data_IF_773654079924
#
_entry.id   IF_773654079924
#
_cell.length_a   1.000
_cell.length_b   1.000
_cell.length_c   1.000
_cell.angle_alpha   90.00
_cell.angle_beta   90.00
_cell.angle_gamma   90.00
#
_symmetry.space_group_name_H-M   'P 1'
#
loop_
_entity.id
_entity.type
_entity.pdbx_description
1 polymer ?
#
# COMPACT_ATOMS: atom_id res chain seq x y z
N UNK A 1 6.51 -25.53 -6.12
CA UNK A 1 5.43 -24.38 -6.11
C UNK A 1 6.01 -23.14 -6.74
N UNK A 2 5.94 -22.65 -8.14
CA UNK A 2 5.77 -21.40 -8.26
C UNK A 2 5.75 -20.83 -7.39
N UNK A 3 6.79 -19.39 -7.41
CA UNK A 3 7.07 -18.39 -6.42
C UNK A 3 5.56 -17.43 -6.87
N UNK A 4 4.78 -17.13 -5.77
CA UNK A 4 3.88 -16.33 -6.16
C UNK A 4 4.15 -14.74 -6.84
N UNK A 5 3.93 -14.57 -7.58
CA UNK A 5 4.52 -13.05 -8.52
C UNK A 5 3.96 -11.98 -7.87
N UNK A 6 2.64 -12.30 -7.34
CA UNK A 6 1.83 -11.12 -7.41
C UNK A 6 2.05 -11.12 -5.62
N UNK A 7 2.26 -9.94 -5.24
CA UNK A 7 1.85 -9.39 -4.22
C UNK A 7 1.01 -8.03 -4.05
N UNK A 8 0.40 -7.45 -2.78
CA UNK A 8 -0.07 -6.18 -2.79
C UNK A 8 0.78 -4.88 -1.50
N UNK A 9 1.15 -6.58 -0.70
CA UNK A 9 1.97 -5.27 0.55
C UNK A 9 3.09 -5.06 -0.02
N UNK A 10 3.37 -3.41 0.53
CA UNK A 10 4.56 -3.21 0.27
C UNK A 10 5.19 -2.29 1.06
N UNK A 11 6.25 -1.90 1.73
CA UNK A 11 6.45 -1.29 2.81
C UNK A 11 6.19 0.31 2.76
N UNK A 12 6.40 0.69 1.55
CA UNK A 12 6.22 2.58 1.45
C UNK A 12 4.92 2.68 0.27
N UNK A 13 4.70 4.12 0.27
CA UNK A 13 3.92 4.47 -1.11
C UNK A 13 4.41 4.42 -2.38
N UNK A 14 5.83 4.79 -2.76
CA UNK A 14 6.51 4.28 -3.64
C UNK A 14 6.45 2.85 -4.38
N UNK A 15 6.71 1.94 -3.29
CA UNK A 15 6.70 1.12 -3.84
C UNK A 15 5.43 0.43 -4.17
N UNK A 16 4.55 0.51 -3.63
CA UNK A 16 3.04 0.69 -3.97
C UNK A 16 3.12 1.06 -5.05
N UNK A 17 3.54 2.44 -5.91
CA UNK A 17 3.09 2.95 -6.97
C UNK A 17 3.75 2.68 -8.00
N UNK A 18 5.12 1.80 -7.55
CA UNK A 18 6.22 1.13 -8.65
C UNK A 18 5.01 -0.21 -9.05
N UNK A 19 4.74 -0.69 -7.86
CA UNK A 19 3.89 -1.87 -8.08
C UNK A 19 2.81 -1.90 -9.58
N UNK A 20 2.04 -0.83 -8.66
CA UNK A 20 0.75 -0.19 -9.66
C UNK A 20 1.03 -0.33 -11.17
N UNK A 21 2.64 0.14 -11.24
CA UNK A 21 2.66 0.11 -12.84
C UNK A 21 2.90 -1.00 -13.49
N UNK A 22 3.56 -1.91 -12.57
CA UNK A 22 4.21 -3.19 -12.75
C UNK A 22 2.87 -4.00 -13.19
N UNK A 23 1.56 -4.35 -12.21
CA UNK A 23 0.44 -4.81 -12.90
C UNK A 23 0.03 -4.53 -13.53
N UNK A 24 0.06 -2.90 -14.05
CA UNK A 24 -0.80 -2.12 -14.98
C UNK A 24 0.01 -2.91 -16.66
N UNK A 25 1.54 -3.12 -16.34
CA UNK A 25 2.51 -3.43 -17.57
C UNK A 25 1.42 -4.78 -18.09
N UNK A 26 1.92 -5.75 -16.85
CA UNK A 26 1.36 -7.41 -16.92
C UNK A 26 0.31 -7.53 -17.53
N UNK A 27 -0.99 -6.77 -16.69
CA UNK A 27 -2.28 -6.89 -17.69
C UNK A 27 -2.26 -6.59 -19.23
N UNK A 28 -1.31 -6.04 -19.88
CA UNK A 28 -1.30 -5.39 -21.20
C UNK A 28 -0.63 -6.82 -21.85
N UNK A 29 0.40 -7.14 -21.59
CA UNK A 29 1.30 -8.54 -21.64
C UNK A 29 0.71 -9.42 -21.44
N UNK A 30 -0.10 -10.13 -20.86
CA UNK A 30 -1.05 -11.05 -20.16
C UNK A 30 -2.05 -11.57 -21.25
N UNK A 31 -2.54 -9.87 -22.33
CA UNK A 31 -3.74 -9.93 -23.01
C UNK A 31 -2.89 -10.33 -24.48
N UNK A 32 -1.72 -9.32 -24.76
CA UNK A 32 -0.87 -9.69 -25.67
C UNK A 32 0.27 -9.91 -25.49
N UNK A 33 0.76 -11.46 -25.55
CA UNK A 33 1.90 -12.01 -25.32
C UNK A 33 3.14 -11.50 -26.24
N UNK A 34 2.88 -11.30 -27.58
CA UNK A 34 4.04 -10.94 -28.75
C UNK A 34 4.52 -9.97 -28.38
N UNK A 35 5.71 -9.84 -27.88
CA UNK A 35 6.72 -8.81 -27.87
C UNK A 35 6.46 -7.43 -29.30
N UNK A 36 6.52 -8.51 -29.79
CA UNK A 36 6.81 -7.86 -31.86
C UNK A 36 5.97 -6.91 -31.73
N UNK A 37 4.41 -7.64 -31.58
CA UNK A 37 2.93 -6.84 -32.02
C UNK A 37 3.22 -5.59 -30.63
N UNK A 38 3.90 -6.25 -29.63
CA UNK A 38 3.67 -4.62 -28.69
C UNK A 38 4.49 -3.64 -29.06
N UNK A 39 6.10 -3.84 -29.61
CA UNK A 39 6.60 -2.70 -30.19
C UNK A 39 5.95 -2.46 -31.23
N UNK A 40 5.44 -3.11 -32.16
CA UNK A 40 4.65 -2.27 -33.60
C UNK A 40 3.21 -1.29 -32.84
N UNK A 41 2.86 -1.70 -32.00
CA UNK A 41 1.85 -1.03 -31.60
C UNK A 41 1.94 0.24 -30.62
N UNK A 42 3.61 0.32 -30.08
CA UNK A 42 3.92 1.58 -29.30
C UNK A 42 4.34 2.71 -29.87
N UNK A 43 4.42 3.06 -31.08
CA UNK A 43 4.75 4.52 -32.11
C UNK A 43 2.72 5.07 -31.56
N UNK A 44 1.74 4.58 -31.26
CA UNK A 44 0.66 4.52 -31.81
C UNK A 44 0.03 5.27 -30.39
N UNK A 45 0.78 4.91 -29.34
CA UNK A 45 -0.03 5.10 -28.11
C UNK A 45 1.09 5.99 -27.52
N UNK A 46 2.31 5.78 -27.68
CA UNK A 46 3.51 6.47 -26.80
C UNK A 46 3.25 8.04 -26.90
N UNK A 47 3.09 8.51 -27.88
CA UNK A 47 2.65 10.04 -28.92
C UNK A 47 1.39 11.14 -28.14
N UNK A 48 0.48 9.93 -28.04
CA UNK A 48 -1.02 10.29 -27.99
C UNK A 48 -1.22 10.26 -26.37
N UNK A 49 -1.97 12.16 -26.51
CA UNK A 49 -2.11 12.37 -24.89
C UNK A 49 -3.48 11.57 -24.39
N UNK A 50 -4.29 11.16 -25.31
CA UNK A 50 -5.16 10.25 -24.81
C UNK A 50 -4.62 8.91 -24.21
N UNK A 51 -4.01 8.51 -24.88
CA UNK A 51 -3.47 6.75 -24.06
C UNK A 51 -2.60 6.95 -22.85
N UNK A 52 -1.51 8.00 -23.39
CA UNK A 52 -1.03 8.60 -21.81
C UNK A 52 -1.96 8.91 -20.65
N UNK A 53 -2.82 9.36 -20.58
CA UNK A 53 -4.26 9.68 -19.79
C UNK A 53 -4.58 8.16 -19.40
N UNK A 54 -4.76 7.40 -20.54
CA UNK A 54 -5.82 5.94 -20.25
C UNK A 54 -4.62 5.50 -19.29
N UNK A 55 -3.27 5.26 -19.69
CA UNK A 55 -2.14 4.93 -19.16
C UNK A 55 -2.01 4.88 -17.49
N UNK A 56 -1.98 6.23 -17.21
CA UNK A 56 -2.19 6.85 -15.95
C UNK A 56 -2.98 6.60 -15.30
N UNK A 57 -4.33 6.53 -15.60
CA UNK A 57 -5.59 6.20 -15.40
C UNK A 57 -5.48 4.49 -14.88
N UNK A 58 -4.98 3.60 -15.20
CA UNK A 58 -5.24 1.88 -15.09
C UNK A 58 -3.97 2.11 -13.86
N UNK A 59 -3.20 2.99 -14.44
CA UNK A 59 -1.91 3.08 -12.60
C UNK A 59 -2.64 3.57 -11.60
N UNK A 60 -3.17 4.83 -11.94
CA UNK A 60 -4.17 5.08 -10.37
C UNK A 60 -5.18 4.06 -10.09
N UNK A 61 -6.01 3.49 -10.72
CA UNK A 61 -6.72 2.41 -10.01
C UNK A 61 -5.71 1.50 -9.44
N UNK A 62 -4.99 0.77 -9.97
CA UNK A 62 -4.48 -0.08 -9.20
C UNK A 62 -3.85 0.27 -8.53
N UNK A 63 -3.19 1.70 -7.94
CA UNK A 63 -2.47 2.18 -7.07
C UNK A 63 -3.59 2.12 -5.94
N UNK A 64 -5.10 2.88 -6.10
CA UNK A 64 -5.82 2.78 -5.13
C UNK A 64 -6.40 1.21 -4.40
N UNK A 65 -6.05 0.27 -5.17
CA UNK A 65 -6.55 -1.19 -4.75
C UNK A 65 -4.67 -1.95 -3.67
N UNK A 66 -3.90 -1.01 -4.37
CA UNK A 66 -2.52 -1.58 -3.52
C UNK A 66 -2.80 -1.09 -2.09
N UNK A 67 -3.00 0.52 -2.13
CA UNK A 67 -3.05 1.48 -1.07
C UNK A 67 -3.84 1.19 -0.22
N UNK A 68 -4.85 0.85 -0.85
CA UNK A 68 -6.41 0.27 0.44
C UNK A 68 -5.72 -1.42 1.13
N UNK A 69 -4.98 -2.22 0.34
CA UNK A 69 -4.43 -3.51 0.80
C UNK A 69 -3.48 -2.87 2.16
N UNK A 70 -2.55 -1.32 1.92
CA UNK A 70 -1.37 -1.70 2.72
C UNK A 70 -1.98 -0.60 4.27
N UNK A 71 -3.41 -0.03 4.43
CA UNK A 71 -3.92 0.89 5.06
C UNK A 71 -3.23 1.68 4.69
N UNK A 72 -3.13 2.63 3.45
CA UNK A 72 -2.64 3.71 3.29
C UNK A 72 -1.20 4.05 3.85
N UNK A 73 -0.64 3.06 4.08
CA UNK A 73 0.74 2.93 4.53
C UNK A 73 0.70 4.48 6.27
N UNK A 74 -0.45 4.39 6.68
CA UNK A 74 -0.37 5.32 7.63
C UNK A 74 -0.21 4.46 9.42
N UNK A 75 1.10 5.00 10.15
CA UNK A 75 1.63 4.69 10.81
C UNK A 75 0.51 5.06 12.26
N UNK A 76 -0.18 3.74 12.85
CA UNK A 76 -1.06 3.80 13.76
C UNK A 76 -1.26 4.72 14.60
N UNK A 77 -1.76 5.59 14.89
CA UNK A 77 -2.31 6.21 15.65
C UNK A 77 -2.37 5.60 17.32
N UNK A 78 -2.66 4.17 17.14
CA UNK A 78 -2.93 3.76 18.47
C UNK A 78 -1.44 3.19 19.25
N UNK A 79 -0.30 3.43 18.24
CA UNK A 79 0.97 3.26 19.31
C UNK A 79 1.27 5.07 20.40
N UNK A 80 0.53 5.79 20.06
CA UNK A 80 0.59 6.98 20.58
C UNK A 80 -0.43 6.93 21.98
N UNK A 81 -0.88 5.70 22.35
CA UNK A 81 -1.67 5.74 23.39
C UNK A 81 -1.18 4.80 24.84
N UNK A 82 -0.30 4.81 24.20
CA UNK A 82 0.93 4.21 25.99
C UNK A 82 0.82 5.04 26.50
N UNK A 83 0.46 6.35 27.30
CA UNK A 83 1.35 7.39 27.95
C UNK A 83 0.42 6.71 29.33
N UNK A 84 0.87 5.49 30.04
CA UNK A 84 1.23 5.36 31.37
C UNK A 84 0.14 6.04 32.13
N UNK A 85 -0.58 4.51 32.76
CA UNK A 85 -1.14 4.44 33.78
C UNK A 85 -0.23 4.55 35.42
N UNK A 86 0.38 5.02 35.63
CA UNK A 86 1.44 5.35 37.07
C UNK A 86 0.02 5.74 38.21
N UNK A 87 -0.68 4.92 38.39
CA UNK A 87 -1.49 5.01 39.32
C UNK A 87 -0.87 5.24 40.48
N UNK A 88 -0.48 5.68 41.74
CA UNK A 88 0.79 5.47 42.44
C UNK A 88 -0.05 4.96 43.54
N UNK A 89 0.61 3.48 44.26
CA UNK A 89 0.44 3.18 45.75
C UNK A 89 0.06 3.94 46.68
N UNK A 90 -0.93 4.44 47.33
CA UNK A 90 -0.67 5.22 48.59
C UNK A 90 -0.57 4.34 49.71
N UNK A 91 0.36 4.29 50.12
CA UNK A 91 0.78 3.26 51.45
C UNK A 91 1.17 4.41 52.79
N UNK A 92 0.22 4.80 53.45
CA UNK A 92 0.63 5.88 54.77
C UNK A 92 -1.21 5.40 55.23
N UNK A 93 -1.76 4.77 56.40
CA UNK A 93 -1.08 4.42 57.79
C UNK A 93 -1.60 5.44 58.73
N UNK A 94 -1.85 4.34 59.76
CA UNK A 94 -2.82 5.23 61.25
C UNK A 94 -4.04 5.56 61.29
N UNK A 95 -4.76 4.45 61.81
CA UNK A 95 -5.69 4.80 63.15
C UNK A 95 -6.33 3.08 63.94
N UNK A 96 -5.40 2.89 64.75
CA UNK A 96 -5.70 2.56 66.17
C UNK A 96 -6.78 2.06 66.36
N UNK A 97 -6.76 0.61 67.36
CA UNK A 97 -7.53 0.18 67.61
C UNK A 97 -8.45 0.56 69.18
N UNK A 98 -9.68 0.20 69.32
CA UNK A 98 -10.46 -0.19 70.45
C UNK A 98 -10.54 0.77 71.51
N UNK A 99 -11.50 0.78 72.53
CA UNK A 99 -12.36 -0.19 73.54
C UNK A 99 -13.35 -0.69 72.37
#
# INVERSE_FOLDING_TARGET
MTDAWLTTITESPQEGFELAIVLSRRGVKYTQPDVDVLKALRPGYASSADALTAASHVIAVNFQTIAAANGYWRKDAASRSGRTQVSGTLQDGSHVAHP
#
